data_IF_145562353122
#
_entry.id   IF_145562353122
#
_cell.length_a   1.000
_cell.length_b   1.000
_cell.length_c   1.000
_cell.angle_alpha   90.00
_cell.angle_beta   90.00
_cell.angle_gamma   90.00
#
_symmetry.space_group_name_H-M   'P 1'
#
loop_
_entity.id
_entity.type
_entity.pdbx_description
1 polymer ?
#
# COMPACT_ATOMS: atom_id res chain seq x y z
N UNK A 1 -6.61 16.17 -22.26
CA UNK A 1 -6.17 14.57 -22.01
C UNK A 1 -6.85 13.40 -21.58
N UNK A 2 -7.14 12.62 -22.39
CA UNK A 2 -7.96 11.54 -22.18
C UNK A 2 -7.33 11.13 -21.29
N UNK A 3 -8.53 10.66 -19.67
CA UNK A 3 -8.09 10.01 -18.19
C UNK A 3 -7.74 8.57 -18.79
N UNK A 4 -6.92 7.66 -19.32
CA UNK A 4 -7.01 6.56 -18.75
C UNK A 4 -7.50 5.90 -18.10
N UNK A 5 -8.67 4.93 -18.47
CA UNK A 5 -9.22 4.04 -17.64
C UNK A 5 -8.43 3.23 -17.07
N UNK A 6 -8.21 2.63 -15.55
CA UNK A 6 -7.44 1.68 -15.07
C UNK A 6 -8.25 0.13 -14.47
N UNK A 7 -7.78 -0.67 -13.95
CA UNK A 7 -8.68 -1.74 -13.93
C UNK A 7 -8.07 -1.53 -12.20
N UNK A 8 -9.03 -1.31 -11.13
CA UNK A 8 -8.82 -0.81 -9.91
C UNK A 8 -8.28 -2.37 -9.06
N UNK A 9 -8.56 -3.50 -9.68
CA UNK A 9 -8.02 -4.82 -9.44
C UNK A 9 -6.59 -5.09 -9.69
N UNK A 10 -6.55 -5.43 -11.63
CA UNK A 10 -5.09 -5.97 -11.63
C UNK A 10 -3.97 -4.62 -12.20
N UNK A 11 -4.67 -3.30 -12.36
CA UNK A 11 -3.85 -2.48 -12.63
C UNK A 11 -3.46 -2.03 -14.07
N UNK A 12 -4.21 -3.01 -14.89
CA UNK A 12 -4.38 -2.94 -16.46
C UNK A 12 -5.34 -1.50 -16.77
N UNK A 13 -5.04 -1.12 -18.04
CA UNK A 13 -5.47 -0.15 -18.89
C UNK A 13 -6.58 -0.73 -19.40
N UNK A 14 -8.22 0.07 -19.31
CA UNK A 14 -9.55 -0.59 -20.04
C UNK A 14 -9.68 0.16 -21.20
N UNK A 15 -10.61 -0.20 -21.96
CA UNK A 15 -10.94 0.62 -22.79
C UNK A 15 -11.82 1.45 -22.47
N UNK A 16 -12.70 2.35 -23.12
CA UNK A 16 -14.08 3.19 -22.88
C UNK A 16 -15.22 1.74 -22.92
N UNK A 17 -15.68 1.89 -22.04
CA UNK A 17 -17.22 1.14 -21.78
C UNK A 17 -17.17 -0.18 -21.42
N UNK A 18 -16.02 -0.66 -20.91
CA UNK A 18 -15.86 -2.00 -20.32
C UNK A 18 -16.72 -2.19 -19.13
N UNK A 19 -17.50 -3.47 -18.65
CA UNK A 19 -17.78 -3.27 -17.58
C UNK A 19 -17.17 -4.70 -16.57
N UNK A 20 -16.41 -5.10 -17.27
CA UNK A 20 -15.85 -6.27 -17.01
C UNK A 20 -14.60 -6.42 -17.31
N UNK A 21 -13.45 -6.50 -16.71
CA UNK A 21 -11.96 -6.14 -17.41
C UNK A 21 -11.47 -7.48 -17.79
N UNK A 22 -11.04 -7.55 -19.21
CA UNK A 22 -10.50 -8.56 -19.57
C UNK A 22 -9.76 -9.02 -19.30
N UNK A 23 -8.52 -8.21 -18.33
CA UNK A 23 -7.78 -8.84 -18.21
C UNK A 23 -7.58 -10.31 -17.00
N UNK A 24 -8.48 -9.36 -15.92
CA UNK A 24 -8.32 -10.42 -15.07
C UNK A 24 -10.00 -10.89 -14.56
N UNK A 25 -11.21 -10.87 -15.06
CA UNK A 25 -12.59 -11.18 -15.23
C UNK A 25 -13.45 -10.29 -14.45
N UNK A 26 -12.70 -9.68 -13.55
CA UNK A 26 -13.55 -9.01 -12.56
C UNK A 26 -14.40 -7.85 -13.18
N UNK A 27 -15.80 -7.92 -12.45
CA UNK A 27 -16.68 -6.65 -12.63
C UNK A 27 -15.98 -5.20 -12.12
N UNK A 28 -16.02 -4.45 -12.96
CA UNK A 28 -15.56 -3.07 -12.84
C UNK A 28 -16.58 -1.75 -12.01
N UNK A 29 -17.59 -2.43 -11.43
CA UNK A 29 -18.38 -1.81 -10.85
C UNK A 29 -18.45 -1.77 -9.04
N UNK A 30 -16.85 -2.48 -8.90
CA UNK A 30 -16.86 -2.54 -7.56
C UNK A 30 -16.22 -1.08 -6.87
N UNK A 31 -16.86 -1.15 -5.61
CA UNK A 31 -16.62 0.48 -5.06
C UNK A 31 -15.71 0.28 -3.89
N UNK A 32 -14.47 0.47 -3.80
CA UNK A 32 -13.91 0.84 -2.27
C UNK A 32 -15.07 1.00 -1.37
N UNK A 33 -14.83 0.28 0.19
CA UNK A 33 -15.97 0.67 1.41
C UNK A 33 -15.75 1.95 1.71
N UNK A 34 -16.83 2.63 2.07
CA UNK A 34 -16.80 4.03 2.47
C UNK A 34 -15.92 4.72 3.14
N UNK A 35 -15.17 5.54 3.80
CA UNK A 35 -14.14 5.96 4.82
C UNK A 35 -12.70 5.47 3.66
N UNK A 36 -12.72 4.59 3.00
CA UNK A 36 -11.47 4.01 1.61
C UNK A 36 -11.57 5.63 0.94
N UNK A 37 -10.60 5.64 0.26
CA UNK A 37 -10.63 6.49 -0.93
C UNK A 37 -11.23 5.35 -2.34
N UNK A 38 -11.90 6.05 -3.14
CA UNK A 38 -12.37 5.96 -4.16
C UNK A 38 -11.25 5.46 -5.39
N UNK A 39 -11.85 4.13 -5.72
CA UNK A 39 -11.20 3.10 -7.09
C UNK A 39 -10.88 4.58 -8.38
N UNK A 40 -9.60 4.81 -8.52
CA UNK A 40 -9.19 5.85 -9.33
C UNK A 40 -9.07 7.09 -9.49
N UNK A 41 -8.69 7.10 -7.73
CA UNK A 41 -8.41 9.07 -7.20
C UNK A 41 -6.90 8.94 -7.05
N UNK A 42 -6.36 10.29 -7.98
CA UNK A 42 -4.93 9.96 -8.35
C UNK A 42 -4.32 11.10 -7.47
N UNK A 43 -3.51 10.63 -6.30
CA UNK A 43 -2.46 10.84 -5.49
C UNK A 43 -1.38 11.71 -6.40
N UNK A 44 -0.99 12.81 -5.50
CA UNK A 44 0.21 13.41 -6.19
C UNK A 44 0.55 13.84 -7.43
N UNK A 45 -1.13 13.36 -8.24
CA UNK A 45 -0.68 13.74 -9.55
C UNK A 45 -0.73 12.75 -10.25
N UNK A 46 0.46 11.85 -9.65
CA UNK A 46 1.03 10.66 -10.20
C UNK A 46 1.28 9.12 -9.91
N UNK A 47 0.20 8.76 -8.57
CA UNK A 47 -0.61 7.79 -8.59
C UNK A 47 -2.01 7.72 -8.45
N UNK A 48 -2.15 6.15 -9.17
CA UNK A 48 -3.69 5.74 -9.55
C UNK A 48 -4.15 4.96 -8.63
N UNK A 49 -4.94 5.34 -7.74
CA UNK A 49 -5.57 4.23 -6.68
C UNK A 49 -6.10 3.19 -7.33
N UNK A 50 -5.63 2.17 -6.55
CA UNK A 50 -6.56 0.58 -7.10
C UNK A 50 -7.86 -0.02 -5.86
N UNK A 51 -7.87 -0.92 -5.79
CA UNK A 51 -8.68 -1.57 -4.76
C UNK A 51 -8.22 -2.08 -3.64
N UNK A 52 -8.57 -1.60 -2.30
CA UNK A 52 -7.80 -2.77 -1.10
C UNK A 52 -7.55 -3.79 -0.88
N UNK A 53 -6.40 -4.03 -0.46
CA UNK A 53 -5.43 -5.22 -0.44
C UNK A 53 -5.38 -5.58 0.80
N UNK A 54 -5.64 -4.62 1.92
CA UNK A 54 -5.96 -5.03 2.83
C UNK A 54 -6.38 -3.80 4.44
N UNK A 55 -6.07 -3.96 5.52
CA UNK A 55 -7.23 -2.53 6.71
C UNK A 55 -5.78 -3.32 8.11
N UNK A 56 -5.47 -2.34 8.71
CA UNK A 56 -4.44 -3.20 9.39
C UNK A 56 -4.84 -1.83 10.63
N UNK A 57 -4.21 -1.83 12.09
CA UNK A 57 -4.26 -0.83 12.83
C UNK A 57 -3.56 0.66 12.70
N UNK A 58 -2.86 0.46 11.70
CA UNK A 58 -2.35 2.17 11.02
C UNK A 58 -3.02 2.86 10.06
N UNK A 59 -3.99 1.86 9.03
CA UNK A 59 -4.43 2.37 7.64
C UNK A 59 -5.10 1.27 6.88
N UNK A 60 -4.76 1.55 5.70
CA UNK A 60 -5.50 0.89 4.58
C UNK A 60 -4.24 0.80 3.36
N UNK A 61 -3.77 -0.13 2.96
CA UNK A 61 -3.09 -0.60 1.94
C UNK A 61 -3.84 -0.68 0.83
N UNK A 62 -3.52 0.09 -0.44
CA UNK A 62 -4.03 -0.07 -1.63
C UNK A 62 -3.18 -0.75 -2.02
N UNK A 63 -4.06 -1.34 -3.53
CA UNK A 63 -3.27 -1.49 -5.09
C UNK A 63 -3.35 0.24 -5.64
N UNK A 64 -2.25 0.36 -6.92
CA UNK A 64 -2.13 1.13 -7.31
C UNK A 64 -0.98 1.15 -8.42
N UNK A 65 -0.82 2.31 -9.58
CA UNK A 65 -0.32 2.43 -10.60
C UNK A 65 0.52 3.58 -10.83
N UNK A 66 1.77 3.73 -10.78
CA UNK A 66 2.22 5.04 -11.22
C UNK A 66 1.90 5.00 -12.81
N UNK A 67 1.19 6.76 -12.56
CA UNK A 67 0.34 6.94 -14.05
C UNK A 67 1.94 7.33 -15.27
N UNK A 68 3.11 7.72 -15.01
CA UNK A 68 4.24 7.46 -16.02
C UNK A 68 5.11 6.60 -16.27
N UNK A 69 4.56 5.33 -15.76
CA UNK A 69 5.07 3.77 -16.04
C UNK A 69 4.31 3.03 -15.51
N UNK A 70 5.06 1.72 -15.82
CA UNK A 70 4.42 0.69 -16.42
C UNK A 70 4.23 0.16 -14.74
N UNK A 71 4.70 0.49 -13.65
CA UNK A 71 4.82 0.28 -12.27
C UNK A 71 3.77 -0.01 -11.44
N UNK A 72 3.77 -1.03 -10.84
CA UNK A 72 2.48 -1.18 -9.84
C UNK A 72 3.16 -1.18 -9.15
N UNK A 73 2.49 -0.34 -7.85
CA UNK A 73 2.63 -0.18 -6.73
C UNK A 73 1.48 -0.31 -5.35
N UNK A 74 2.10 -0.26 -4.30
CA UNK A 74 1.30 -0.77 -3.43
C UNK A 74 1.13 0.83 -2.51
N UNK A 75 0.13 0.97 -2.07
CA UNK A 75 0.22 2.68 -1.26
C UNK A 75 -0.55 2.57 0.05
N UNK A 76 0.29 2.41 1.00
CA UNK A 76 -0.42 2.59 2.28
C UNK A 76 -0.61 4.02 2.75
N UNK A 77 -2.01 4.22 2.94
CA UNK A 77 -2.41 5.38 4.08
C UNK A 77 -2.35 5.48 5.64
N UNK A 78 -1.77 6.38 5.94
CA UNK A 78 -2.23 6.32 7.42
C UNK A 78 -3.45 6.89 7.50
N UNK A 79 -4.06 5.52 8.05
CA UNK A 79 -6.01 6.31 8.63
C UNK A 79 -6.39 5.26 9.68
N UNK A 80 -5.50 5.56 11.18
CA UNK A 80 -6.13 4.75 12.02
C UNK A 80 -7.48 4.94 12.48
N UNK A 81 -8.64 3.85 12.35
CA UNK A 81 -9.59 3.72 12.84
C UNK A 81 -9.72 3.78 14.11
N UNK A 82 -8.92 4.05 15.49
CA UNK A 82 -9.30 4.26 16.42
C UNK A 82 -8.68 5.89 16.70
N UNK A 83 -8.32 6.48 15.54
CA UNK A 83 -8.15 8.39 15.73
C UNK A 83 -8.30 8.91 14.38
N UNK A 84 -9.08 8.36 13.25
CA UNK A 84 -9.62 8.96 12.30
C UNK A 84 -11.51 8.59 12.16
N UNK A 85 -12.37 10.12 11.96
CA UNK A 85 -13.79 9.76 12.13
C UNK A 85 -14.28 9.11 10.58
N UNK A 86 -13.76 10.21 9.93
CA UNK A 86 -14.64 10.05 8.69
C UNK A 86 -13.56 10.27 7.69
N UNK A 87 -14.03 10.21 6.23
CA UNK A 87 -13.11 10.94 5.24
C UNK A 87 -14.50 11.47 4.61
N UNK A 88 -14.62 12.90 4.17
CA UNK A 88 -15.47 13.83 3.88
C UNK A 88 -15.24 13.30 1.65
N UNK A 89 -16.77 13.47 1.29
CA UNK A 89 -16.29 13.55 -0.30
C UNK A 89 -14.96 14.32 -0.91
N UNK A 90 -14.96 15.42 0.13
CA UNK A 90 -13.36 16.27 -0.83
C UNK A 90 -12.17 15.15 -0.39
N UNK A 91 -12.36 14.16 -0.14
CA UNK A 91 -11.20 12.77 0.10
C UNK A 91 -10.41 13.63 1.81
N UNK A 92 -10.67 14.21 1.69
CA UNK A 92 -10.15 15.08 2.94
C UNK A 92 -9.95 13.99 4.42
N UNK A 93 -9.24 13.88 5.27
CA UNK A 93 -9.29 12.67 6.34
C UNK A 93 -9.63 13.51 7.39
N UNK A 94 -10.45 13.63 8.55
CA UNK A 94 -10.89 14.14 9.40
C UNK A 94 -10.29 13.60 10.93
N UNK A 95 -9.59 13.56 11.96
CA UNK A 95 -9.91 12.98 13.36
C UNK A 95 -10.73 12.78 14.31
N UNK A 96 -10.81 12.35 14.97
CA UNK A 96 -11.98 12.28 15.64
C UNK A 96 -12.17 13.51 16.43
N UNK A 97 -13.13 14.29 17.24
CA UNK A 97 -12.90 14.48 18.37
C UNK A 97 -12.46 14.73 19.67
N UNK A 98 -11.02 15.62 19.80
CA UNK A 98 -10.22 15.41 20.70
C UNK A 98 -9.12 14.47 20.57
N UNK A 99 -9.13 13.78 19.03
CA UNK A 99 -7.84 12.98 18.99
C UNK A 99 -6.58 13.89 18.08
N UNK A 100 -7.19 15.24 17.95
CA UNK A 100 -6.29 15.89 16.71
C UNK A 100 -5.05 16.21 17.09
N UNK A 101 -4.98 16.21 17.97
CA UNK A 101 -3.03 16.49 18.71
C UNK A 101 -2.41 15.12 18.36
N UNK A 102 -3.39 14.06 18.56
CA UNK A 102 -2.37 12.42 19.21
C UNK A 102 -2.36 11.91 16.93
N UNK A 103 -3.75 12.40 16.43
CA UNK A 103 -3.78 11.91 14.82
C UNK A 103 -2.66 12.93 14.44
N UNK A 104 -2.35 14.37 14.59
CA UNK A 104 -1.22 14.64 13.97
C UNK A 104 0.30 14.30 14.60
N UNK A 105 0.27 13.85 15.66
CA UNK A 105 1.92 13.46 15.78
C UNK A 105 1.97 12.05 15.85
N UNK A 106 0.91 11.16 15.64
CA UNK A 106 0.91 10.01 15.09
C UNK A 106 1.18 9.51 13.69
N UNK A 107 0.41 10.67 12.57
CA UNK A 107 0.68 10.51 11.18
C UNK A 107 2.23 11.05 11.33
N UNK A 108 2.97 12.20 11.70
CA UNK A 108 4.07 12.89 11.86
C UNK A 108 5.33 11.56 12.05
N UNK A 109 5.06 11.23 13.23
CA UNK A 109 5.24 9.52 13.48
C UNK A 109 6.04 8.44 12.14
N UNK A 110 4.90 8.19 11.18
CA UNK A 110 4.44 7.32 10.19
C UNK A 110 5.18 7.85 9.73
N UNK A 111 4.77 9.22 9.11
CA UNK A 111 5.77 9.50 7.47
C UNK A 111 7.67 9.75 7.97
N UNK A 112 7.53 9.93 9.14
CA UNK A 112 9.02 9.92 9.96
C UNK A 112 9.87 8.66 9.29
N UNK A 113 8.53 7.49 9.79
CA UNK A 113 9.22 5.87 9.57
C UNK A 113 9.65 5.88 8.33
N UNK A 114 8.04 6.04 7.64
CA UNK A 114 8.55 5.39 6.11
C UNK A 114 9.67 6.68 5.33
N UNK A 115 9.85 7.84 5.54
CA UNK A 115 11.21 8.37 5.11
C UNK A 115 12.78 7.74 5.15
N UNK A 116 12.30 7.20 6.56
CA UNK A 116 13.64 6.71 7.36
C UNK A 116 13.95 5.27 6.30
N UNK A 117 12.64 4.56 6.52
CA UNK A 117 12.61 3.07 5.45
C UNK A 117 13.25 3.11 4.28
N UNK A 118 12.86 4.69 3.36
CA UNK A 118 12.87 4.86 2.05
C UNK A 118 14.61 4.82 2.41
N UNK A 119 15.29 5.68 2.90
CA UNK A 119 16.73 5.82 2.87
C UNK A 119 17.65 4.53 3.21
N UNK A 120 16.84 3.25 3.71
CA UNK A 120 17.30 2.09 3.68
C UNK A 120 17.21 0.65 2.69
N UNK A 121 16.29 0.87 1.57
CA UNK A 121 15.98 0.31 0.72
C UNK A 121 16.63 1.19 -0.41
N UNK A 122 16.41 0.11 -1.85
CA UNK A 122 16.77 -1.25 -1.63
C UNK A 122 17.83 -1.93 -0.63
N UNK A 123 17.08 -2.23 0.38
CA UNK A 123 18.35 -4.02 1.00
C UNK A 123 17.09 -5.01 0.75
N UNK A 124 18.18 -6.26 0.34
CA UNK A 124 17.18 -7.59 0.06
C UNK A 124 16.44 -7.94 1.07
N UNK A 125 15.38 -8.10 0.58
CA UNK A 125 14.46 -8.72 1.44
C UNK A 125 13.52 -7.32 2.28
N UNK A 126 13.68 -6.64 1.92
CA UNK A 126 12.38 -5.22 2.07
C UNK A 126 11.75 -4.81 0.69
N UNK A 127 10.71 -4.42 0.81
CA UNK A 127 9.78 -3.71 -0.22
C UNK A 127 10.58 -2.06 -0.50
N UNK A 128 11.11 -1.55 -1.14
CA UNK A 128 11.65 -0.49 -1.78
C UNK A 128 10.36 0.79 -1.02
N UNK A 129 10.60 1.35 -0.42
CA UNK A 129 9.59 2.71 -0.27
C UNK A 129 9.98 3.87 -1.33
N UNK A 130 9.11 3.92 -2.36
CA UNK A 130 9.36 4.82 -3.37
C UNK A 130 8.99 6.48 -2.95
N UNK A 131 8.18 6.87 -2.26
CA UNK A 131 7.47 7.79 -2.62
C UNK A 131 7.22 8.18 -1.05
N UNK A 132 6.92 8.81 -0.04
CA UNK A 132 6.41 9.73 0.97
C UNK A 132 5.93 10.69 0.83
N UNK A 133 4.56 11.00 0.74
CA UNK A 133 3.96 12.67 0.73
C UNK A 133 2.79 12.57 1.92
N UNK A 134 2.57 14.03 1.72
CA UNK A 134 1.68 14.25 2.18
C UNK A 134 0.08 14.84 1.76
N UNK A 135 -0.96 14.14 1.63
CA UNK A 135 -2.14 14.76 0.71
C UNK A 135 -3.45 14.08 1.74
N UNK A 136 -4.52 15.11 1.38
CA UNK A 136 -5.73 14.79 1.82
C UNK A 136 -6.16 14.83 3.63
N UNK A 137 -5.48 15.41 4.35
CA UNK A 137 -4.82 15.64 5.92
C UNK A 137 -4.13 14.38 5.87
N UNK A 138 -3.29 13.39 5.52
CA UNK A 138 -2.56 12.15 5.88
C UNK A 138 -1.36 11.76 5.24
N UNK A 139 -0.92 10.96 5.37
CA UNK A 139 0.00 10.70 4.80
C UNK A 139 -0.08 9.08 4.09
N UNK A 140 1.16 9.38 3.30
CA UNK A 140 0.51 8.43 1.69
C UNK A 140 2.34 7.57 1.97
N UNK A 141 2.47 6.23 1.98
CA UNK A 141 3.32 5.58 1.76
C UNK A 141 3.80 4.81 0.32
N UNK A 142 4.39 5.22 -0.49
CA UNK A 142 4.28 4.61 -2.21
C UNK A 142 5.72 3.47 -2.19
N UNK A 143 4.83 1.73 -2.21
CA UNK A 143 5.94 0.97 -2.55
C UNK A 143 6.06 0.16 -3.34
N UNK A 144 7.00 -0.38 -4.07
CA UNK A 144 7.00 -1.42 -5.43
C UNK A 144 6.07 -2.39 -4.68
N UNK A 145 5.82 -2.88 -5.85
CA UNK A 145 4.95 -3.90 -5.59
C UNK A 145 5.46 -4.94 -6.84
N UNK A 146 6.30 -5.67 -6.36
CA UNK A 146 7.31 -7.08 -7.16
C UNK A 146 6.48 -7.65 -7.84
N UNK A 147 5.16 -7.89 -7.30
CA UNK A 147 4.12 -9.37 -7.40
C UNK A 147 4.28 -10.31 -6.30
N UNK A 148 3.90 -11.46 -6.83
CA UNK A 148 4.09 -12.76 -5.64
C UNK A 148 3.06 -13.18 -5.09
N UNK A 149 3.41 -13.83 -4.25
CA UNK A 149 2.04 -14.21 -3.46
C UNK A 149 1.99 -13.85 -1.75
N UNK A 150 1.69 -14.43 -1.03
CA UNK A 150 2.20 -14.31 0.76
C UNK A 150 2.75 -15.67 0.78
N UNK A 151 3.66 -16.06 1.54
CA UNK A 151 4.46 -17.27 2.20
C UNK A 151 3.41 -18.31 2.55
N UNK A 152 2.44 -17.90 3.23
CA UNK A 152 0.65 -18.77 3.97
C UNK A 152 0.75 -19.63 2.47
N UNK A 153 -0.29 -18.32 1.72
CA UNK A 153 -0.63 -19.32 0.29
C UNK A 153 0.65 -20.20 -0.35
N UNK A 154 1.41 -19.53 -0.72
CA UNK A 154 2.10 -20.03 -0.96
C UNK A 154 2.37 -22.14 -0.51
N UNK A 155 2.14 -21.55 0.59
CA UNK A 155 2.38 -23.06 1.31
C UNK A 155 1.16 -23.60 1.55
N UNK A 156 0.08 -23.02 1.17
CA UNK A 156 -1.25 -23.73 1.29
C UNK A 156 -1.67 -24.69 -0.25
N UNK A 157 -0.49 -23.97 -1.44
CA UNK A 157 -0.64 -24.60 -2.61
C UNK A 157 0.93 -25.59 -3.10
N UNK A 158 1.35 -25.40 -2.21
CA UNK A 158 2.60 -26.52 -2.40
C UNK A 158 2.96 -27.37 -1.47
N UNK A 159 2.49 -27.06 0.03
CA UNK A 159 2.35 -28.09 0.73
C UNK A 159 3.64 -28.02 1.81
N UNK A 160 4.33 -28.56 2.68
CA UNK A 160 5.65 -28.21 3.62
C UNK A 160 7.15 -28.31 2.79
N UNK A 161 7.81 -27.57 3.26
CA UNK A 161 9.01 -27.37 2.97
C UNK A 161 10.33 -28.04 3.38
N UNK A 162 11.26 -28.56 2.72
CA UNK A 162 12.34 -28.96 4.26
C UNK A 162 13.14 -28.08 4.76
N UNK A 163 13.80 -28.19 5.88
CA UNK A 163 14.32 -27.06 6.49
C UNK A 163 15.83 -26.62 5.75
N UNK A 164 16.36 -26.66 4.98
CA UNK A 164 17.03 -26.22 3.62
C UNK A 164 16.17 -25.57 2.81
N UNK A 165 15.30 -25.79 2.34
CA UNK A 165 14.19 -24.98 1.58
C UNK A 165 13.87 -23.78 2.64
N UNK A 166 13.48 -23.86 3.61
CA UNK A 166 12.84 -22.67 4.70
C UNK A 166 13.73 -21.78 4.64
N UNK A 167 15.06 -22.47 4.90
CA UNK A 167 16.34 -21.14 5.22
C UNK A 167 16.78 -20.27 3.78
N UNK A 168 16.58 -21.21 2.76
CA UNK A 168 16.80 -20.58 1.45
C UNK A 168 15.51 -19.41 1.49
N UNK A 169 14.82 -19.79 1.31
CA UNK A 169 13.64 -18.76 1.59
C UNK A 169 13.45 -17.49 2.02
N UNK A 170 14.40 -17.78 3.69
CA UNK A 170 13.94 -17.00 4.39
C UNK A 170 15.17 -16.02 4.53
N UNK A 171 16.28 -16.54 3.66
CA UNK A 171 17.44 -15.64 3.94
C UNK A 171 17.53 -14.62 3.69
N UNK A 172 16.81 -13.86 2.41
CA UNK A 172 15.85 -12.15 2.04
C UNK A 172 15.62 -11.43 3.60
N UNK A 173 14.31 -12.61 3.56
CA UNK A 173 13.74 -11.94 5.06
C UNK A 173 14.59 -11.48 6.20
N UNK A 174 15.63 -12.40 6.66
CA UNK A 174 16.63 -12.41 7.85
C UNK A 174 17.49 -11.18 7.20
N UNK A 175 18.18 -11.08 5.85
CA UNK A 175 18.75 -9.56 5.31
C UNK A 175 18.25 -8.39 5.79
N UNK A 176 16.81 -8.51 5.22
CA UNK A 176 15.78 -7.61 5.62
C UNK A 176 15.87 -7.28 7.01
N UNK A 177 15.36 -7.78 8.10
CA UNK A 177 15.44 -7.50 9.59
C UNK A 177 16.68 -7.05 10.02
N UNK A 178 18.04 -7.83 9.24
CA UNK A 178 19.31 -7.36 9.78
C UNK A 178 19.79 -5.91 9.36
N UNK A 179 19.29 -5.19 8.30
CA UNK A 179 19.19 -3.89 7.83
C UNK A 179 18.40 -3.08 8.51
N UNK A 180 17.31 -2.93 9.11
CA UNK A 180 16.61 -3.29 10.35
C UNK A 180 17.15 -2.46 11.48
N UNK A 181 17.91 -3.68 11.85
CA UNK A 181 17.90 -3.48 13.11
C UNK A 181 19.44 -2.55 13.19
N UNK A 182 20.03 -2.89 12.47
CA UNK A 182 21.40 -1.99 11.96
C UNK A 182 21.35 -0.88 12.00
N UNK A 183 20.46 -0.24 12.04
CA UNK A 183 19.70 1.50 11.93
C UNK A 183 18.69 1.94 13.22
N UNK A 184 18.53 1.12 14.30
CA UNK A 184 17.87 0.65 15.35
C UNK A 184 16.13 0.55 15.03
N UNK A 185 15.79 0.17 13.87
CA UNK A 185 14.57 0.25 13.81
C UNK A 185 14.20 -1.87 14.19
N UNK A 186 13.62 -2.08 14.73
CA UNK A 186 12.42 -3.15 14.93
C UNK A 186 11.29 -3.33 14.56
N UNK A 187 10.63 -4.29 13.86
CA UNK A 187 9.38 -4.59 13.45
C UNK A 187 8.20 -4.71 14.50
N UNK A 188 8.30 -5.41 15.25
CA UNK A 188 7.64 -5.56 16.84
C UNK A 188 6.45 -6.54 16.25
N UNK A 189 5.92 -6.77 15.16
CA UNK A 189 4.69 -7.70 14.98
C UNK A 189 4.72 -8.14 14.08
#
# INVERSE_FOLDING_TARGET
MEQRRICPYCMQELEAGEEQCPHCGRELAGRNPSGSLPAGTVLAGRYTVGDIQSVDGEGILYRGVENNGPFRVTIKEYMPLTLAAERGRDCILRPKPGSEVLFKTTRMDFADLYRFIQRITPANGLEAVLDVFEENNTVYAVMENPGGCPLQKWLEEHGTVTPQQACAMLEPVFNGVEAMHQVGLVHRG
#
